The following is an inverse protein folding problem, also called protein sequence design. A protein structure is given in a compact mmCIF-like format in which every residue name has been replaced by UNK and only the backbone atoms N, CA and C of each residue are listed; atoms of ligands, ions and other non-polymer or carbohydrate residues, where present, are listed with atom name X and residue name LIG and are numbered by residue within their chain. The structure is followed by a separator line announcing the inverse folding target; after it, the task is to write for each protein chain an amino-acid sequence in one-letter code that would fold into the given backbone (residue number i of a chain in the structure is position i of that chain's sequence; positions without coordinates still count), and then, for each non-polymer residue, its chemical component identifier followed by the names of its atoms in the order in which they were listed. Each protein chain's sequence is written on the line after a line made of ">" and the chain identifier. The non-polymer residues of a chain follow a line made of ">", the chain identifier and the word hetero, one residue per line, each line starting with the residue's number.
data_IF_148376550442
#
_entry.id   IF_148376550442
#
_cell.length_a   1.000
_cell.length_b   1.000
_cell.length_c   1.000
_cell.angle_alpha   90.00
_cell.angle_beta   90.00
_cell.angle_gamma   90.00
#
_symmetry.space_group_name_H-M   'P 1'
#
loop_
_entity.id
_entity.type
_entity.pdbx_description
1 polymer ?
#
# COMPACT_ATOMS: atom_id res chain seq x y z
N UNK A 1 -25.45 67.35 -5.75
CA UNK A 1 -24.13 67.37 -4.63
C UNK A 1 -24.15 65.65 -4.31
N UNK A 2 -24.28 64.70 -5.27
CA UNK A 2 -23.74 63.47 -4.37
C UNK A 2 -23.03 62.40 -5.57
N UNK A 3 -21.89 63.16 -5.52
CA UNK A 3 -20.55 62.34 -6.08
C UNK A 3 -19.02 62.76 -6.41
N UNK A 4 -19.02 62.90 -4.36
CA UNK A 4 -17.58 63.04 -4.18
C UNK A 4 -17.39 61.81 -2.79
N UNK A 5 -18.12 61.06 -2.32
CA UNK A 5 -17.96 60.19 -1.27
C UNK A 5 -17.53 58.78 -1.73
N UNK A 6 -17.32 57.99 -2.92
CA UNK A 6 -17.05 56.91 -3.42
C UNK A 6 -15.60 56.94 -3.72
N UNK A 7 -14.97 57.66 -3.77
CA UNK A 7 -13.57 57.44 -4.24
C UNK A 7 -12.92 57.74 -2.79
N UNK A 8 -13.06 57.96 -1.35
CA UNK A 8 -12.48 57.66 -0.45
C UNK A 8 -12.15 56.33 -0.21
N UNK A 9 -13.14 55.42 -0.25
CA UNK A 9 -12.93 54.46 0.39
C UNK A 9 -12.44 53.43 -0.78
N UNK A 10 -12.10 53.54 -1.79
CA UNK A 10 -11.55 52.74 -2.53
C UNK A 10 -9.61 52.84 -1.96
N UNK A 11 -9.44 53.87 -2.08
CA UNK A 11 -8.02 54.33 -1.44
C UNK A 11 -7.82 53.73 -0.39
N UNK A 12 -8.26 53.75 0.35
CA UNK A 12 -8.35 53.15 1.81
C UNK A 12 -7.76 51.42 2.20
N UNK A 13 -8.69 50.78 0.88
CA UNK A 13 -8.71 49.66 1.27
C UNK A 13 -7.01 49.06 0.05
N UNK A 14 -7.09 49.86 -1.24
CA UNK A 14 -5.64 49.80 -2.07
C UNK A 14 -4.53 49.59 -0.50
N UNK A 15 -4.48 51.04 0.28
CA UNK A 15 -3.57 51.04 1.38
C UNK A 15 -3.44 49.87 2.32
N UNK A 16 -4.39 49.05 2.69
CA UNK A 16 -4.29 47.89 3.36
C UNK A 16 -4.45 46.98 3.09
N UNK A 17 -4.12 46.54 1.55
CA UNK A 17 -3.68 45.45 1.12
C UNK A 17 -2.28 45.41 1.19
N UNK A 18 -1.61 46.86 0.81
CA UNK A 18 -0.29 46.99 0.69
C UNK A 18 0.74 46.98 1.87
N UNK A 19 -0.55 46.79 3.12
CA UNK A 19 0.74 46.77 4.26
C UNK A 19 0.84 45.40 4.04
N UNK A 20 -0.07 44.33 4.20
CA UNK A 20 -0.05 42.98 4.23
C UNK A 20 0.99 42.02 3.51
N UNK A 21 2.15 43.16 2.90
CA UNK A 21 2.97 42.05 1.64
C UNK A 21 4.53 42.37 2.31
N UNK A 22 4.41 43.52 3.39
CA UNK A 22 5.93 43.54 4.18
C UNK A 22 6.28 42.13 5.41
N UNK A 23 5.94 41.21 5.41
CA UNK A 23 6.45 40.20 6.45
C UNK A 23 7.57 39.37 5.92
N UNK A 24 8.66 40.32 5.50
CA UNK A 24 9.56 39.47 5.98
C UNK A 24 9.69 38.20 6.24
N UNK A 25 9.98 37.47 5.44
CA UNK A 25 10.34 36.05 4.93
C UNK A 25 11.55 35.66 6.48
N UNK A 26 11.48 35.68 7.80
CA UNK A 26 12.46 34.98 8.66
C UNK A 26 12.67 33.52 7.38
N UNK A 27 13.51 33.32 6.65
CA UNK A 27 13.70 31.92 7.06
C UNK A 27 14.43 31.27 7.57
N UNK A 28 13.40 30.53 8.52
CA UNK A 28 14.49 29.35 9.27
C UNK A 28 14.92 28.43 8.91
N UNK A 29 15.94 28.48 8.66
CA UNK A 29 16.86 27.17 7.92
C UNK A 29 16.52 25.85 8.58
N UNK A 30 15.55 25.12 7.90
CA UNK A 30 15.42 24.05 8.57
C UNK A 30 16.15 23.27 8.68
N UNK A 31 17.27 22.96 9.49
CA UNK A 31 17.88 21.93 9.70
C UNK A 31 17.49 20.50 9.51
N UNK A 32 17.71 20.39 8.26
CA UNK A 32 17.55 18.89 7.70
C UNK A 32 18.47 17.43 9.25
N UNK A 33 17.51 17.10 10.16
CA UNK A 33 17.94 16.26 10.81
C UNK A 33 17.48 14.52 9.98
N UNK A 34 19.25 14.49 9.39
CA UNK A 34 19.42 13.53 9.03
C UNK A 34 19.31 11.95 9.42
N UNK A 35 17.89 11.82 9.75
CA UNK A 35 17.97 10.46 10.80
C UNK A 35 16.45 10.52 10.96
N UNK A 36 15.84 10.83 10.41
CA UNK A 36 14.17 10.79 10.80
C UNK A 36 13.64 9.98 9.10
N UNK A 37 13.97 8.35 9.28
CA UNK A 37 13.17 8.23 7.80
C UNK A 37 11.69 8.67 7.80
N UNK A 38 11.49 9.31 6.36
CA UNK A 38 10.39 10.35 6.47
C UNK A 38 9.34 8.81 5.96
N UNK A 39 8.79 8.83 6.81
CA UNK A 39 7.45 8.03 6.63
C UNK A 39 6.10 8.39 5.89
N UNK A 40 6.41 7.48 4.70
CA UNK A 40 5.74 8.06 3.20
C UNK A 40 4.30 7.68 3.54
N UNK A 41 3.54 9.69 3.07
CA UNK A 41 2.05 9.41 3.25
C UNK A 41 1.53 8.15 2.74
N UNK A 42 0.16 7.54 3.51
CA UNK A 42 -1.08 6.90 2.64
C UNK A 42 -1.12 6.99 1.25
N UNK A 43 -1.01 8.59 0.92
CA UNK A 43 -1.30 9.40 -0.77
C UNK A 43 0.07 8.42 -1.69
N UNK A 44 1.31 9.10 -1.08
CA UNK A 44 2.68 8.06 -1.73
C UNK A 44 2.74 7.05 -1.67
N UNK A 45 2.37 6.12 -0.93
CA UNK A 45 2.33 4.99 -0.84
C UNK A 45 1.09 4.34 -1.58
N UNK A 46 0.46 4.66 -2.01
CA UNK A 46 -0.36 4.65 -2.47
C UNK A 46 -0.54 4.42 -4.57
N UNK A 47 0.45 5.65 -4.63
CA UNK A 47 0.86 6.13 -5.84
C UNK A 47 1.97 5.58 -6.38
N UNK A 48 2.65 4.97 -5.63
CA UNK A 48 4.09 4.13 -5.72
C UNK A 48 3.28 2.70 -6.30
N UNK A 49 2.31 2.14 -4.95
CA UNK A 49 1.57 1.06 -5.51
C UNK A 49 0.68 1.07 -7.12
N UNK A 50 0.13 2.15 -7.36
CA UNK A 50 -0.34 2.07 -8.64
C UNK A 50 0.38 2.08 -10.02
N UNK A 51 1.44 3.04 -9.73
CA UNK A 51 2.72 2.94 -10.35
C UNK A 51 2.90 1.28 -11.01
N UNK A 52 3.65 0.52 -9.88
CA UNK A 52 3.82 -0.26 -9.78
C UNK A 52 3.02 -1.44 -10.44
N UNK A 53 1.80 -1.97 -9.92
CA UNK A 53 0.40 -2.82 -10.68
C UNK A 53 0.46 -2.23 -11.60
N UNK A 54 0.78 -0.81 -12.81
CA UNK A 54 0.29 -0.33 -13.82
C UNK A 54 1.39 -0.95 -14.88
N UNK A 55 2.68 -1.30 -14.31
CA UNK A 55 4.02 -1.90 -14.72
C UNK A 55 3.78 -3.40 -14.71
N UNK A 56 2.99 -4.05 -13.93
CA UNK A 56 2.56 -5.60 -13.90
C UNK A 56 1.48 -5.56 -14.55
N UNK A 57 0.75 -4.55 -15.21
CA UNK A 57 -0.45 -5.06 -16.46
C UNK A 57 -1.51 -5.09 -15.87
N UNK A 58 -1.64 -4.83 -14.43
CA UNK A 58 -3.25 -4.73 -13.97
C UNK A 58 -3.84 -3.28 -14.23
N UNK A 59 -5.20 -3.65 -14.84
CA UNK A 59 -5.68 -2.28 -15.67
C UNK A 59 -6.48 -1.61 -14.48
N UNK A 60 -7.41 -1.00 -14.81
CA UNK A 60 -8.05 0.31 -13.88
C UNK A 60 -9.30 -0.12 -13.94
N UNK A 61 -10.04 -1.04 -15.00
CA UNK A 61 -11.52 -1.42 -14.81
C UNK A 61 -10.91 -3.04 -13.91
N UNK A 62 -9.87 -3.66 -13.71
CA UNK A 62 -9.69 -4.76 -13.18
C UNK A 62 -9.58 -4.57 -11.40
N UNK A 63 -9.13 -3.38 -11.67
CA UNK A 63 -8.21 -2.49 -10.37
C UNK A 63 -10.17 -1.85 -9.37
N UNK A 64 -11.06 -1.73 -10.21
CA UNK A 64 -12.32 -1.08 -9.85
C UNK A 64 -13.50 -2.23 -10.09
N UNK A 65 -13.21 -2.97 -10.51
CA UNK A 65 -13.88 -4.22 -10.27
C UNK A 65 -13.50 -5.43 -8.50
N UNK A 66 -12.42 -5.63 -8.20
CA UNK A 66 -11.47 -5.69 -7.12
C UNK A 66 -12.16 -4.77 -6.15
N UNK A 67 -12.36 -3.32 -6.08
CA UNK A 67 -12.61 -2.36 -5.04
C UNK A 67 -14.40 -2.51 -4.73
N UNK A 68 -14.63 -2.52 -5.58
CA UNK A 68 -16.49 -2.89 -5.44
C UNK A 68 -16.40 -4.13 -4.61
N UNK A 69 -15.93 -5.02 -5.15
CA UNK A 69 -16.12 -6.43 -4.40
C UNK A 69 -15.59 -6.36 -2.95
N UNK A 70 -14.47 -5.85 -2.46
CA UNK A 70 -13.76 -5.27 -1.02
C UNK A 70 -15.09 -4.34 -0.47
N UNK A 71 -15.99 -3.51 -1.37
CA UNK A 71 -16.80 -3.58 -0.77
C UNK A 71 -18.16 -3.98 -0.71
N UNK A 72 -18.40 -4.76 -1.52
CA UNK A 72 -19.54 -5.87 -1.31
C UNK A 72 -19.47 -7.02 0.36
N UNK A 73 -17.70 -7.53 0.04
CA UNK A 73 -17.17 -8.37 0.97
C UNK A 73 -17.15 -7.60 2.63
N UNK A 74 -16.89 -6.32 2.51
CA UNK A 74 -16.52 -5.86 3.80
C UNK A 74 -18.38 -5.55 4.73
N UNK A 75 -19.14 -6.03 4.00
CA UNK A 75 -20.72 -6.04 5.01
C UNK A 75 -20.64 -7.43 5.62
N UNK A 76 -19.64 -8.03 5.12
CA UNK A 76 -19.96 -9.64 5.66
C UNK A 76 -18.90 -9.90 7.27
N UNK A 77 -19.61 -10.55 8.26
CA UNK A 77 -18.89 -10.85 9.30
C UNK A 77 -18.18 -12.01 9.56
N UNK A 78 -17.10 -11.76 10.03
CA UNK A 78 -16.42 -13.32 9.97
C UNK A 78 -15.35 -13.67 9.24
N UNK A 79 -14.39 -13.38 8.39
CA UNK A 79 -13.43 -13.60 7.53
C UNK A 79 -12.30 -13.66 8.20
N UNK A 80 -11.26 -14.61 8.10
CA UNK A 80 -9.93 -14.66 8.35
C UNK A 80 -9.00 -14.62 7.19
N UNK A 81 -7.86 -14.37 7.78
CA UNK A 81 -6.99 -13.75 5.65
C UNK A 81 -6.67 -14.79 5.51
N UNK A 82 -6.59 -15.43 4.92
CA UNK A 82 -5.90 -16.83 3.80
C UNK A 82 -4.84 -15.90 2.76
N UNK A 83 -4.21 -17.28 2.89
CA UNK A 83 -3.07 -17.28 2.26
C UNK A 83 -3.12 -16.94 0.70
N UNK A 84 -2.04 -16.52 0.14
CA UNK A 84 -1.75 -16.06 -1.66
C UNK A 84 -0.90 -17.20 -2.13
N UNK A 85 -1.26 -17.64 -2.80
CA UNK A 85 -0.32 -18.57 -3.60
C UNK A 85 0.23 -18.05 -4.90
N UNK A 86 1.29 -18.58 -5.46
CA UNK A 86 1.86 -18.23 -6.53
C UNK A 86 2.44 -19.30 -7.33
N UNK A 87 2.72 -18.84 -8.75
CA UNK A 87 3.26 -20.02 -9.63
C UNK A 87 4.48 -20.31 -9.63
N UNK A 88 5.60 -20.97 -10.00
CA UNK A 88 7.31 -21.63 -9.97
C UNK A 88 7.71 -19.91 -10.27
N UNK A 89 8.69 -20.20 -9.92
CA UNK A 89 9.63 -18.67 -10.32
C UNK A 89 8.69 -17.05 -10.50
N UNK A 90 7.34 -17.20 -10.06
CA UNK A 90 6.60 -16.24 -9.82
C UNK A 90 6.47 -15.19 -8.72
N UNK A 91 5.75 -14.05 -8.88
CA UNK A 91 5.47 -13.26 -8.15
C UNK A 91 4.53 -12.26 -8.23
N UNK A 92 3.87 -12.56 -9.63
CA UNK A 92 2.60 -11.86 -10.21
C UNK A 92 1.67 -12.69 -9.51
N UNK A 93 0.41 -11.44 -9.49
CA UNK A 93 -1.29 -11.96 -8.99
C UNK A 93 -1.94 -12.61 -9.98
N UNK A 94 -2.42 -13.52 -9.90
CA UNK A 94 -3.73 -14.22 -10.67
C UNK A 94 -4.61 -13.98 -10.73
N UNK A 95 -5.63 -14.44 -10.92
CA UNK A 95 -7.37 -14.00 -10.59
C UNK A 95 -7.40 -14.47 -9.19
N UNK A 96 -6.59 -15.57 -9.08
CA UNK A 96 -7.06 -16.76 -7.57
C UNK A 96 -6.75 -15.79 -6.36
N UNK A 97 -5.48 -15.23 -6.28
CA UNK A 97 -4.82 -14.11 -5.62
C UNK A 97 -5.61 -12.86 -5.35
N UNK A 98 -6.07 -12.55 -6.90
CA UNK A 98 -6.71 -11.33 -6.47
C UNK A 98 -7.99 -11.43 -5.80
N UNK A 99 -8.75 -12.48 -5.93
CA UNK A 99 -9.65 -13.34 -5.03
C UNK A 99 -9.90 -13.14 -3.80
N UNK A 100 -8.48 -13.67 -2.98
CA UNK A 100 -8.15 -14.22 -1.93
C UNK A 100 -7.79 -12.58 -1.01
N UNK A 101 -6.91 -11.95 -2.28
CA UNK A 101 -6.56 -10.58 -1.14
C UNK A 101 -7.67 -9.48 -1.00
N UNK A 102 -8.96 -9.73 -2.28
CA UNK A 102 -9.86 -8.68 -2.22
C UNK A 102 -10.96 -9.14 -0.61
N UNK A 103 -11.05 -10.50 -0.01
CA UNK A 103 -11.28 -10.73 0.92
C UNK A 103 -10.33 -10.21 2.20
N UNK A 104 -9.35 -10.19 1.57
CA UNK A 104 -8.32 -10.19 2.72
C UNK A 104 -7.87 -8.16 3.32
N UNK A 105 -8.71 -7.64 1.83
CA UNK A 105 -8.79 -6.62 2.43
C UNK A 105 -9.97 -5.94 2.85
N UNK A 106 -11.01 -6.92 2.72
CA UNK A 106 -12.17 -5.74 3.09
C UNK A 106 -12.36 -6.48 4.58
N UNK A 107 -11.41 -7.30 5.01
CA UNK A 107 -11.46 -7.52 6.95
C UNK A 107 -10.12 -6.50 7.04
N UNK A 108 -8.90 -6.46 6.59
CA UNK A 108 -8.45 -5.01 6.77
C UNK A 108 -8.63 -3.76 7.27
N UNK A 109 -9.55 -3.54 6.24
CA UNK A 109 -10.21 -2.22 6.37
C UNK A 109 -11.52 -2.10 7.13
N UNK A 110 -11.85 -3.12 7.98
CA UNK A 110 -12.95 -3.13 8.81
C UNK A 110 -12.14 -3.60 10.30
N UNK A 111 -10.64 -3.75 10.32
CA UNK A 111 -9.80 -3.68 11.89
C UNK A 111 -8.49 -2.80 11.25
N UNK A 112 -9.02 -1.60 11.25
CA UNK A 112 -7.68 -0.73 11.02
C UNK A 112 -6.80 -0.60 11.89
N UNK A 113 -7.07 -0.99 13.55
CA UNK A 113 -6.52 -1.17 14.34
C UNK A 113 -5.24 -2.29 14.69
N UNK A 114 -5.23 -3.15 13.57
CA UNK A 114 -4.60 -4.50 13.38
C UNK A 114 -3.38 -4.37 12.65
N UNK A 115 -2.26 -4.70 13.06
CA UNK A 115 -0.78 -4.80 12.15
C UNK A 115 -0.71 -6.13 11.63
N UNK A 116 -0.69 -6.19 10.43
CA UNK A 116 0.11 -7.75 10.19
C UNK A 116 1.17 -7.47 9.14
N UNK A 117 1.88 -8.59 9.21
CA UNK A 117 3.15 -8.77 8.79
C UNK A 117 2.51 -10.02 7.65
N UNK A 118 3.21 -9.61 6.23
CA UNK A 118 3.06 -10.66 4.96
C UNK A 118 4.25 -11.36 4.84
N UNK A 119 4.47 -12.44 5.03
CA UNK A 119 5.43 -13.38 4.79
C UNK A 119 5.65 -13.80 3.87
N UNK A 120 6.53 -13.87 3.05
CA UNK A 120 6.74 -14.58 1.82
C UNK A 120 7.33 -15.51 1.81
N UNK A 121 7.13 -16.46 1.01
CA UNK A 121 7.75 -18.03 0.86
C UNK A 121 8.08 -18.63 -0.32
N UNK A 122 8.77 -18.84 -0.21
CA UNK A 122 9.25 -20.08 -1.70
C UNK A 122 9.31 -21.39 -1.28
N UNK A 123 9.05 -22.53 -2.42
CA UNK A 123 10.02 -23.70 -2.20
C UNK A 123 11.16 -23.71 -2.29
N UNK A 124 11.42 -24.96 -2.06
CA UNK A 124 13.40 -25.43 -1.77
C UNK A 124 13.83 -25.16 -3.29
N UNK A 125 13.54 -24.98 -4.14
CA UNK A 125 14.27 -25.06 -5.49
C UNK A 125 14.53 -23.65 -5.34
N UNK A 126 16.17 -23.45 -6.22
CA UNK A 126 17.06 -22.43 -6.29
C UNK A 126 18.23 -22.35 -4.67
N UNK A 127 18.83 -20.75 -4.87
CA UNK A 127 20.11 -20.79 -3.14
C UNK A 127 18.93 -19.80 -2.59
N UNK A 128 19.59 -19.86 -1.37
CA UNK A 128 18.78 -19.18 -0.02
C UNK A 128 18.29 -18.16 -0.54
N UNK A 129 19.81 -17.11 -1.26
CA UNK A 129 19.67 -15.44 -1.13
C UNK A 129 18.82 -15.65 -2.45
N UNK A 130 18.42 -16.77 -3.51
CA UNK A 130 17.49 -16.26 -4.42
C UNK A 130 15.81 -16.11 -3.68
N UNK A 131 15.81 -17.48 -3.33
CA UNK A 131 14.34 -17.53 -2.40
C UNK A 131 14.64 -16.54 -1.26
N UNK A 132 15.14 -15.77 -0.58
CA UNK A 132 15.02 -14.53 -0.08
C UNK A 132 14.37 -13.68 -1.03
N UNK A 133 15.09 -13.07 -1.60
CA UNK A 133 15.07 -11.90 -2.53
C UNK A 133 13.73 -12.62 -3.67
N UNK A 134 13.00 -13.66 -3.81
CA UNK A 134 12.00 -14.21 -4.35
C UNK A 134 10.63 -13.36 -3.40
N UNK A 135 11.25 -14.25 -2.47
CA UNK A 135 9.62 -14.19 -1.22
C UNK A 135 9.39 -12.58 -1.07
N UNK A 136 10.57 -11.35 -0.45
CA UNK A 136 10.22 -10.19 -0.40
C UNK A 136 9.58 -9.83 -1.99
N UNK A 137 9.46 -10.22 -3.42
CA UNK A 137 9.01 -9.29 -4.29
C UNK A 137 7.49 -10.22 -4.17
N UNK A 138 6.85 -11.66 -3.45
CA UNK A 138 5.93 -11.81 -3.33
C UNK A 138 4.72 -10.88 -2.18
N UNK A 139 5.72 -10.87 -1.02
CA UNK A 139 5.02 -9.84 -0.08
C UNK A 139 4.92 -8.67 -0.44
N UNK A 140 5.61 -8.25 -1.27
CA UNK A 140 5.93 -6.75 -1.42
C UNK A 140 4.72 -6.27 -3.09
N UNK A 141 4.33 -7.40 -3.36
CA UNK A 141 3.16 -7.41 -4.79
C UNK A 141 2.10 -7.67 -4.14
N UNK A 142 1.65 -8.43 -2.89
CA UNK A 142 0.57 -8.64 -2.24
C UNK A 142 0.40 -7.24 -0.82
N UNK A 143 1.33 -6.56 -0.36
CA UNK A 143 1.25 -5.74 -0.13
C UNK A 143 0.87 -4.30 -0.97
N UNK A 144 1.36 -4.19 -1.97
CA UNK A 144 1.00 -3.45 -3.01
C UNK A 144 -0.26 -3.15 -3.71
N UNK A 145 -0.65 -4.26 -3.78
CA UNK A 145 -2.54 -4.99 -3.96
C UNK A 145 -3.21 -4.14 -3.06
N UNK A 146 -2.94 -4.88 -1.77
CA UNK A 146 -4.00 -4.53 -0.59
C UNK A 146 -4.12 -3.07 -0.67
N UNK A 147 -2.96 -2.25 -0.23
CA UNK A 147 -2.91 -0.87 -0.50
C UNK A 147 -3.85 0.08 -1.42
N UNK A 148 -3.85 -0.64 -2.59
CA UNK A 148 -4.45 0.15 -3.80
C UNK A 148 -6.10 -0.36 -3.60
N UNK A 149 -6.43 -1.36 -2.74
CA UNK A 149 -7.89 -1.73 -2.38
C UNK A 149 -8.40 -1.02 -1.80
N UNK A 150 -7.35 -0.10 -0.92
CA UNK A 150 -7.82 0.61 0.14
C UNK A 150 -7.54 0.29 1.59
N UNK A 151 -6.74 -0.62 2.23
CA UNK A 151 -6.21 -0.80 2.83
C UNK A 151 -4.73 0.22 3.35
N UNK A 152 -4.97 0.74 4.84
CA UNK A 152 -3.64 1.31 5.08
C UNK A 152 -2.38 0.81 5.05
N UNK A 153 -1.62 1.21 4.52
CA UNK A 153 -0.29 0.75 4.54
C UNK A 153 0.73 1.30 5.36
N UNK A 154 0.92 1.91 6.12
CA UNK A 154 0.88 1.60 7.96
C UNK A 154 0.76 0.20 8.72
N UNK A 155 -0.83 -0.10 8.12
CA UNK A 155 -1.13 -1.29 9.26
C UNK A 155 0.03 -2.78 8.94
N UNK A 156 0.79 -2.35 7.74
CA UNK A 156 0.88 -3.75 6.51
C UNK A 156 2.56 -3.65 6.74
N UNK A 157 3.17 -4.47 7.45
CA UNK A 157 4.82 -4.49 7.15
C UNK A 157 5.14 -6.02 6.45
N UNK A 158 6.62 -6.15 5.94
CA UNK A 158 6.68 -7.93 4.51
C UNK A 158 7.96 -8.04 5.61
N UNK A 159 8.07 -9.23 5.52
CA UNK A 159 9.09 -9.92 5.75
C UNK A 159 9.07 -11.65 4.64
N UNK A 160 10.62 -11.75 4.16
CA UNK A 160 10.97 -13.14 3.17
C UNK A 160 11.05 -13.85 4.37
N UNK A 161 10.85 -15.04 4.26
CA UNK A 161 11.61 -16.41 4.73
C UNK A 161 12.34 -17.27 3.38
N UNK A 162 12.24 -17.09 2.51
CA UNK A 162 12.70 -17.51 1.44
C UNK A 162 12.00 -19.30 1.66
N UNK A 163 12.84 -20.21 1.40
CA UNK A 163 12.46 -20.91 1.90
C UNK A 163 12.87 -22.23 3.10
N UNK A 164 13.47 -21.30 4.09
CA UNK A 164 13.91 -21.63 5.55
C UNK A 164 12.27 -22.23 6.45
N UNK A 165 10.67 -21.85 6.09
CA UNK A 165 9.80 -22.06 6.82
C UNK A 165 8.86 -22.90 5.72
N UNK A 166 8.80 -23.69 5.28
CA UNK A 166 8.06 -24.64 4.84
C UNK A 166 6.67 -25.15 4.76
N UNK A 167 5.68 -24.89 4.97
CA UNK A 167 4.17 -24.97 5.06
C UNK A 167 3.99 -26.65 4.48
N UNK A 168 4.95 -27.50 4.03
CA UNK A 168 4.81 -28.71 3.26
C UNK A 168 6.22 -28.67 3.57
N UNK A 169 6.98 -30.05 3.99
CA UNK A 169 8.06 -30.54 4.17
C UNK A 169 8.43 -32.09 2.82
N UNK A 170 6.87 -31.58 2.14
CA UNK A 170 7.27 -32.70 0.79
C UNK A 170 7.88 -32.28 -0.13
N UNK A 171 9.09 -33.37 -1.31
CA UNK A 171 9.72 -32.78 -2.17
C UNK A 171 9.08 -32.74 -3.98
N UNK A 172 7.64 -32.77 -3.57
CA UNK A 172 6.81 -32.92 -4.78
C UNK A 172 6.41 -31.44 -5.19
N UNK A 173 5.77 -31.65 -6.55
CA UNK A 173 4.73 -30.22 -6.98
C UNK A 173 3.44 -29.93 -5.94
N UNK A 174 2.81 -30.63 -5.53
CA UNK A 174 2.28 -30.64 -4.17
C UNK A 174 2.09 -29.84 -3.04
N UNK A 175 3.49 -30.30 -2.52
CA UNK A 175 4.39 -29.59 -1.39
C UNK A 175 4.78 -28.47 -2.02
N UNK A 176 5.54 -28.30 -2.93
CA UNK A 176 6.27 -26.44 -2.97
C UNK A 176 4.92 -25.76 -3.92
N UNK A 177 3.72 -26.48 -4.53
CA UNK A 177 2.86 -25.56 -4.50
C UNK A 177 2.18 -24.86 -3.21
N UNK A 178 2.26 -25.79 -2.04
CA UNK A 178 1.92 -24.94 -1.00
C UNK A 178 2.93 -24.19 -0.33
N UNK A 179 4.12 -24.25 -0.88
CA UNK A 179 5.26 -23.69 -0.26
C UNK A 179 5.36 -22.30 -0.61
N UNK A 180 5.22 -22.12 -1.89
CA UNK A 180 4.98 -20.71 -2.83
C UNK A 180 4.22 -19.96 -2.31
N UNK A 181 3.74 -19.28 -1.65
CA UNK A 181 2.61 -18.38 -0.65
C UNK A 181 3.10 -16.80 0.09
N UNK A 182 2.20 -16.29 0.13
CA UNK A 182 2.23 -14.84 1.14
C UNK A 182 1.26 -15.69 2.50
N UNK A 183 1.72 -15.11 2.99
CA UNK A 183 1.07 -15.79 4.75
C UNK A 183 0.95 -14.60 5.50
N UNK A 184 -0.15 -14.12 5.91
CA UNK A 184 -0.58 -12.89 6.51
C UNK A 184 -0.58 -13.66 8.75
N UNK A 185 0.52 -13.00 9.43
CA UNK A 185 0.62 -12.81 10.51
C UNK A 185 -0.03 -11.70 11.25
N UNK A 186 -1.24 -11.55 12.01
CA UNK A 186 -1.65 -10.66 12.90
C UNK A 186 -1.04 -10.74 13.82
N UNK A 187 -0.66 -9.21 14.40
CA UNK A 187 0.49 -8.91 15.66
C UNK A 187 -0.55 -8.28 16.96
#
# INVERSE_FOLDING_TARGET
>A
MVRVRKSLWVLSIVVFVFSLLSFSACRRGVVKDDGLDEFATQEEMREEAMKRLDEEGITEEELEAARRKVAELSAQEGMNLSNVYFAFDDFSLDQEAKQALAQNAAWLINNPQREVIIEGHCDERGTDEYNIALGERRANSTKRYLIVLGVNGAQLSTISFGEERPANTGHDESAWAQNRRAEFVIQ
#
